data_IF_827664215469
#
_entry.id   IF_827664215469
#
_cell.length_a   1.000
_cell.length_b   1.000
_cell.length_c   1.000
_cell.angle_alpha   90.00
_cell.angle_beta   90.00
_cell.angle_gamma   90.00
#
_symmetry.space_group_name_H-M   'P 1'
#
loop_
_entity.id
_entity.type
_entity.pdbx_description
1 polymer ?
#
# COMPACT_ATOMS: atom_id res chain seq x y z
N UNK A 1 35.80 42.20 -29.19
CA UNK A 1 35.24 41.98 -27.82
C UNK A 1 34.86 40.42 -27.80
N UNK A 2 36.03 39.40 -27.51
CA UNK A 2 34.84 38.26 -27.85
C UNK A 2 33.99 37.71 -26.76
N UNK A 3 32.08 37.23 -27.38
CA UNK A 3 31.11 36.73 -26.89
C UNK A 3 31.70 35.56 -26.21
N UNK A 4 31.41 35.43 -24.54
CA UNK A 4 30.97 34.52 -23.76
C UNK A 4 29.94 33.54 -23.89
N UNK A 5 30.11 32.72 -24.53
CA UNK A 5 29.39 31.30 -24.65
C UNK A 5 28.78 30.59 -23.42
N UNK A 6 27.87 31.12 -22.18
CA UNK A 6 27.52 30.19 -21.43
C UNK A 6 26.83 29.04 -22.15
N UNK A 7 27.51 28.27 -21.63
CA UNK A 7 27.30 26.47 -22.01
C UNK A 7 26.19 26.34 -20.42
N UNK A 8 24.85 26.07 -20.98
CA UNK A 8 23.87 25.89 -20.17
C UNK A 8 23.82 24.43 -19.76
N UNK A 9 24.86 23.64 -18.86
CA UNK A 9 24.12 22.33 -18.51
C UNK A 9 23.21 22.20 -18.01
N UNK A 10 22.11 21.21 -18.51
CA UNK A 10 21.20 20.69 -18.02
C UNK A 10 21.25 20.04 -16.51
N UNK A 11 20.95 20.70 -15.51
CA UNK A 11 21.00 20.24 -14.41
C UNK A 11 20.14 18.46 -14.29
N UNK A 12 20.81 17.31 -14.00
CA UNK A 12 20.21 15.83 -13.78
C UNK A 12 18.89 16.17 -13.45
N UNK A 13 18.11 15.67 -13.98
CA UNK A 13 16.66 15.56 -14.25
C UNK A 13 16.37 14.47 -12.91
N UNK A 14 16.43 14.92 -11.94
CA UNK A 14 15.61 14.44 -10.71
C UNK A 14 14.50 13.52 -10.96
N UNK A 15 13.78 13.78 -11.44
CA UNK A 15 12.32 12.67 -11.50
C UNK A 15 12.77 11.83 -12.51
N UNK A 16 13.50 11.50 -13.52
CA UNK A 16 14.12 10.71 -13.99
C UNK A 16 14.63 9.20 -13.29
N UNK A 17 15.59 10.33 -12.53
CA UNK A 17 16.31 9.57 -11.20
C UNK A 17 15.36 8.21 -10.90
N UNK A 18 14.47 9.38 -9.79
CA UNK A 18 13.33 8.81 -9.50
C UNK A 18 12.40 7.48 -9.95
N UNK A 19 12.27 7.43 -10.46
CA UNK A 19 11.75 6.63 -11.25
C UNK A 19 12.39 5.49 -11.37
N UNK A 20 13.96 5.85 -12.05
CA UNK A 20 14.13 4.73 -12.23
C UNK A 20 14.36 3.80 -10.74
N UNK A 21 14.93 4.52 -9.72
CA UNK A 21 15.13 4.04 -8.47
C UNK A 21 13.81 3.59 -7.70
N UNK A 22 12.62 4.31 -8.04
CA UNK A 22 11.33 3.49 -7.61
C UNK A 22 11.31 1.92 -8.37
N UNK A 23 11.23 2.01 -9.38
CA UNK A 23 11.32 0.70 -10.40
C UNK A 23 12.30 -0.04 -10.15
N UNK A 24 13.62 -0.11 -9.60
CA UNK A 24 14.36 -1.20 -8.87
C UNK A 24 14.15 -1.21 -7.47
N UNK A 25 13.45 -0.87 -6.60
CA UNK A 25 13.10 -1.32 -5.73
C UNK A 25 11.81 -1.89 -6.05
N UNK A 26 10.70 -1.19 -6.65
CA UNK A 26 9.30 -2.34 -7.13
C UNK A 26 9.99 -3.73 -7.80
N UNK A 27 11.06 -3.97 -8.04
CA UNK A 27 11.48 -5.44 -9.02
C UNK A 27 11.60 -5.74 -7.87
N UNK A 28 11.71 -5.53 -6.40
CA UNK A 28 11.72 -6.88 -5.46
C UNK A 28 10.78 -7.30 -4.84
N UNK A 29 9.25 -6.38 -5.68
CA UNK A 29 8.06 -7.10 -5.00
C UNK A 29 7.46 -8.23 -5.34
N UNK A 30 6.69 -9.16 -5.53
CA UNK A 30 6.00 -9.77 -5.85
C UNK A 30 4.86 -9.17 -6.95
N UNK A 31 4.36 -8.09 -6.90
CA UNK A 31 4.05 -7.44 -7.90
C UNK A 31 4.36 -5.70 -7.95
N UNK A 32 5.34 -5.88 -9.05
CA UNK A 32 6.35 -4.77 -9.18
C UNK A 32 4.87 -3.47 -9.91
N UNK A 33 4.61 -4.02 -10.79
CA UNK A 33 3.20 -2.81 -11.87
C UNK A 33 2.47 -2.42 -11.17
N UNK A 34 1.95 -3.35 -9.67
CA UNK A 34 1.26 -2.71 -9.20
C UNK A 34 1.87 -1.89 -7.69
N UNK A 35 3.00 -2.08 -7.33
CA UNK A 35 3.85 -1.41 -6.66
C UNK A 35 4.28 0.02 -7.47
N UNK A 36 4.70 0.04 -8.44
CA UNK A 36 5.00 1.50 -9.09
C UNK A 36 3.98 2.56 -9.74
N UNK A 37 3.00 1.92 -9.60
CA UNK A 37 1.20 2.61 -9.79
C UNK A 37 1.06 2.78 -8.44
N UNK A 38 1.10 2.16 -7.78
CA UNK A 38 0.52 2.55 -5.99
C UNK A 38 1.26 3.39 -5.52
N UNK A 39 2.87 2.88 -5.30
CA UNK A 39 3.79 4.10 -4.77
C UNK A 39 4.18 5.33 -5.29
N UNK A 40 3.90 5.55 -6.40
CA UNK A 40 4.30 7.19 -7.21
C UNK A 40 3.69 8.30 -6.88
N UNK A 41 2.15 8.19 -6.67
CA UNK A 41 1.60 9.03 -6.12
C UNK A 41 1.47 9.56 -4.43
N UNK A 42 1.58 8.68 -3.65
CA UNK A 42 1.91 9.24 -2.25
C UNK A 42 3.86 9.59 -1.95
N UNK A 43 4.45 9.19 -2.92
CA UNK A 43 6.26 9.61 -2.81
C UNK A 43 6.45 10.95 -2.59
N UNK A 44 7.28 11.74 -1.67
CA UNK A 44 7.88 12.95 -1.19
C UNK A 44 8.51 13.35 -2.60
N UNK A 45 8.86 14.59 -2.50
CA UNK A 45 10.26 15.57 -3.21
C UNK A 45 11.60 14.52 -3.04
N UNK A 46 11.97 13.85 -0.89
CA UNK A 46 13.44 13.47 -1.53
C UNK A 46 12.49 11.81 -1.59
N UNK A 47 13.63 11.51 -2.03
CA UNK A 47 13.29 9.80 -2.22
C UNK A 47 14.98 9.48 -1.60
N UNK A 48 14.17 8.24 -0.64
CA UNK A 48 14.71 7.80 0.49
C UNK A 48 14.21 6.13 0.66
N UNK A 49 14.63 4.93 0.69
CA UNK A 49 13.71 3.50 0.89
C UNK A 49 12.72 3.95 1.74
N UNK A 50 12.84 4.35 2.98
CA UNK A 50 12.09 4.56 4.12
C UNK A 50 10.97 5.42 3.35
N UNK A 51 11.30 6.83 2.83
CA UNK A 51 9.91 7.49 1.92
C UNK A 51 9.33 6.63 1.20
N UNK A 52 9.68 5.59 0.57
CA UNK A 52 9.03 4.50 -0.54
C UNK A 52 8.57 3.78 -0.12
N UNK A 53 8.87 3.22 1.69
CA UNK A 53 7.95 2.35 2.40
C UNK A 53 6.68 3.05 3.45
N UNK A 54 7.08 4.32 3.13
CA UNK A 54 5.91 5.25 3.97
C UNK A 54 4.64 5.45 2.84
N UNK A 55 5.36 5.47 1.70
CA UNK A 55 4.68 5.45 0.34
C UNK A 55 3.59 4.39 -0.16
N UNK A 56 4.53 3.09 0.36
CA UNK A 56 3.17 1.95 0.08
C UNK A 56 2.58 1.69 1.47
N UNK A 57 2.81 2.05 2.26
CA UNK A 57 2.28 1.62 3.71
C UNK A 57 0.53 2.95 3.56
N UNK A 58 1.20 3.87 2.70
CA UNK A 58 -0.06 5.06 2.57
C UNK A 58 -0.80 4.43 1.40
N UNK A 59 -0.34 3.77 0.55
CA UNK A 59 -1.10 3.09 -0.92
C UNK A 59 -1.83 1.91 -0.16
N UNK A 60 -1.75 1.14 0.32
CA UNK A 60 -2.32 -0.02 1.38
C UNK A 60 -3.38 0.61 2.25
N UNK A 61 -2.97 2.57 2.46
CA UNK A 61 -4.08 2.62 3.63
C UNK A 61 -5.40 3.22 2.93
N UNK A 62 -5.01 3.86 1.10
CA UNK A 62 -6.11 3.97 0.34
C UNK A 62 -6.54 2.91 -0.40
N UNK A 63 -6.20 1.43 -0.54
CA UNK A 63 -7.10 0.94 -0.95
C UNK A 63 -7.79 0.57 -0.09
N UNK A 64 -7.21 0.09 1.73
CA UNK A 64 -8.27 -0.48 2.86
C UNK A 64 -9.40 0.62 3.17
N UNK A 65 -9.47 1.68 2.88
CA UNK A 65 -10.39 2.66 3.02
C UNK A 65 -11.39 2.44 2.33
N UNK A 66 -11.20 2.40 0.85
CA UNK A 66 -11.87 2.15 -0.51
C UNK A 66 -12.35 1.01 -0.01
N UNK A 67 -12.18 -0.10 0.00
CA UNK A 67 -12.99 -1.64 0.34
C UNK A 67 -13.86 -1.31 1.62
N UNK A 68 -13.31 -0.61 2.65
CA UNK A 68 -14.19 -0.25 3.96
C UNK A 68 -16.17 0.69 3.31
N UNK A 69 -15.68 1.55 2.03
CA UNK A 69 -16.70 2.17 1.52
C UNK A 69 -17.42 1.53 0.71
N UNK A 70 -16.63 0.07 -0.32
CA UNK A 70 -17.13 -0.73 -0.97
C UNK A 70 -18.21 -1.53 -0.12
N UNK A 71 -17.67 -2.08 1.03
CA UNK A 71 -18.22 -3.09 2.11
C UNK A 71 -19.65 -2.52 2.80
N UNK A 72 -19.16 -0.99 2.84
CA UNK A 72 -20.61 -0.15 3.60
C UNK A 72 -21.53 -0.08 2.68
N UNK A 73 -21.11 0.23 1.30
CA UNK A 73 -22.29 0.28 0.09
C UNK A 73 -23.03 -1.02 0.16
N UNK A 74 -22.35 -2.25 0.12
CA UNK A 74 -23.25 -3.11 -0.42
C UNK A 74 -23.74 -3.67 1.24
N UNK A 75 -23.47 -3.83 2.22
CA UNK A 75 -24.59 -3.82 4.00
C UNK A 75 -25.64 -2.93 3.03
N UNK A 76 -25.71 -2.22 2.63
CA UNK A 76 -27.23 -1.24 2.51
C UNK A 76 -28.03 -1.87 1.33
N UNK A 77 -27.40 -2.75 0.05
CA UNK A 77 -27.89 -3.29 -0.76
C UNK A 77 -28.61 -5.04 -0.71
N UNK A 78 -27.48 -5.77 0.46
CA UNK A 78 -27.83 -7.29 0.37
C UNK A 78 -28.15 -7.36 1.82
N UNK A 79 -28.84 -7.44 2.97
CA UNK A 79 -29.66 -7.90 4.02
C UNK A 79 -29.08 -9.07 3.53
N UNK A 80 -28.95 -9.89 3.27
CA UNK A 80 -28.75 -11.28 3.35
C UNK A 80 -27.22 -11.78 3.54
N UNK A 81 -26.46 -10.66 3.30
CA UNK A 81 -25.02 -10.43 3.68
C UNK A 81 -24.68 -10.12 4.83
N UNK A 82 -25.96 -9.19 5.33
CA UNK A 82 -25.37 -8.14 6.76
C UNK A 82 -24.04 -8.54 7.76
N UNK A 83 -24.21 -10.19 8.31
CA UNK A 83 -23.30 -10.31 8.70
C UNK A 83 -22.03 -10.54 8.67
N UNK A 84 -21.78 -11.18 7.16
CA UNK A 84 -20.56 -11.16 6.91
C UNK A 84 -20.08 -10.05 6.16
N UNK A 85 -20.88 -8.86 6.16
CA UNK A 85 -20.46 -7.97 5.57
C UNK A 85 -19.94 -7.17 6.94
N UNK A 86 -20.22 -7.33 8.18
CA UNK A 86 -20.24 -6.93 9.37
C UNK A 86 -19.25 -7.02 9.88
N UNK A 87 -18.40 -8.57 9.80
CA UNK A 87 -17.78 -9.07 10.06
C UNK A 87 -16.86 -8.20 9.24
N UNK A 88 -16.63 -8.61 7.87
CA UNK A 88 -15.40 -8.04 7.37
C UNK A 88 -15.39 -6.31 7.41
N UNK A 89 -16.10 -5.76 8.03
CA UNK A 89 -15.66 -4.54 8.38
C UNK A 89 -15.18 -4.23 9.68
N UNK A 90 -15.25 -5.12 10.38
CA UNK A 90 -14.89 -5.02 12.00
C UNK A 90 -13.00 -5.58 11.53
N UNK A 91 -12.92 -6.30 10.20
CA UNK A 91 -11.44 -7.08 9.82
C UNK A 91 -10.74 -5.77 9.32
N UNK A 92 -11.34 -5.07 8.34
CA UNK A 92 -10.54 -4.12 7.91
C UNK A 92 -10.36 -2.69 8.51
N UNK A 93 -11.78 -2.92 9.93
CA UNK A 93 -11.30 -1.65 11.01
C UNK A 93 -9.57 -1.87 11.65
N UNK A 94 -9.28 -3.10 11.88
CA UNK A 94 -8.55 -3.82 12.33
C UNK A 94 -7.42 -3.32 11.32
N UNK A 95 -7.30 -4.05 10.39
CA UNK A 95 -6.57 -3.60 9.01
C UNK A 95 -5.89 -2.35 8.97
N UNK A 96 -6.64 -1.18 9.11
CA UNK A 96 -6.88 0.33 9.33
C UNK A 96 -5.82 0.89 10.14
N UNK A 97 -6.15 0.39 11.67
CA UNK A 97 -5.68 0.38 12.58
C UNK A 97 -3.98 0.10 12.26
N UNK A 98 -3.70 -1.08 11.74
CA UNK A 98 -2.58 -1.94 11.93
C UNK A 98 -1.80 -1.02 11.23
N UNK A 99 -2.25 -0.42 10.14
CA UNK A 99 -1.64 0.46 8.96
C UNK A 99 -1.37 1.85 9.57
N UNK A 100 -1.72 1.95 10.31
CA UNK A 100 -1.42 3.58 11.18
C UNK A 100 -0.35 3.36 12.05
N UNK A 101 -1.01 2.23 12.76
CA UNK A 101 0.36 1.75 13.47
C UNK A 101 2.06 1.53 13.08
N UNK A 102 1.80 1.29 12.26
CA UNK A 102 3.00 0.74 10.46
C UNK A 102 3.39 2.66 10.38
N UNK A 103 2.19 2.90 10.36
CA UNK A 103 2.76 4.59 9.45
C UNK A 103 3.93 5.37 11.19
N UNK A 104 3.27 4.64 12.34
CA UNK A 104 3.78 5.78 13.10
C UNK A 104 4.94 5.05 13.66
N UNK A 105 5.60 3.66 13.22
CA UNK A 105 6.41 3.10 13.56
C UNK A 105 7.85 3.64 12.66
N UNK A 106 7.62 4.16 11.47
CA UNK A 106 8.63 4.69 10.27
C UNK A 106 9.25 5.91 11.00
N UNK A 107 8.86 6.61 11.29
CA UNK A 107 10.24 7.75 12.09
C UNK A 107 10.95 7.29 13.17
N UNK A 108 10.70 6.44 13.60
CA UNK A 108 11.61 5.15 14.56
C UNK A 108 12.46 4.63 14.07
N UNK A 109 12.13 4.62 12.75
CA UNK A 109 12.77 3.07 12.11
C UNK A 109 12.73 1.70 12.74
N UNK A 110 11.54 1.64 13.52
CA UNK A 110 11.15 0.34 14.06
C UNK A 110 10.44 -0.84 13.35
N UNK A 111 11.32 -1.30 12.16
CA UNK A 111 11.08 -2.20 11.02
C UNK A 111 10.35 -3.31 11.64
N UNK A 112 10.28 -3.72 13.16
CA UNK A 112 10.10 -4.98 13.46
C UNK A 112 8.41 -4.73 13.53
N UNK A 113 8.05 -3.66 13.72
CA UNK A 113 7.07 -3.42 14.71
C UNK A 113 6.11 -3.29 12.97
N UNK A 114 6.69 -2.22 11.90
CA UNK A 114 5.99 -2.21 10.81
C UNK A 114 5.71 -3.30 10.12
N UNK A 115 6.80 -4.72 10.30
CA UNK A 115 6.57 -6.08 9.40
C UNK A 115 5.50 -6.64 10.33
N UNK A 116 5.43 -6.47 11.66
CA UNK A 116 4.47 -7.35 12.29
C UNK A 116 2.72 -6.88 11.86
N UNK A 117 2.82 -5.33 12.04
CA UNK A 117 1.71 -4.54 12.00
C UNK A 117 1.14 -4.78 10.25
N UNK A 118 2.36 -4.71 9.21
CA UNK A 118 1.93 -5.33 7.82
C UNK A 118 1.29 -6.79 7.66
N UNK A 119 2.07 -7.57 8.40
CA UNK A 119 1.78 -9.21 8.49
C UNK A 119 0.79 -9.48 9.01
N UNK A 120 -0.10 -8.50 10.27
CA UNK A 120 -1.69 -8.54 10.52
C UNK A 120 -2.72 -7.79 9.39
N UNK A 121 -2.07 -6.90 9.00
CA UNK A 121 -3.09 -6.55 7.99
C UNK A 121 -3.24 -7.61 6.80
N UNK A 122 -2.45 -8.50 6.20
CA UNK A 122 -3.01 -9.78 5.79
C UNK A 122 -3.78 -10.37 5.92
N UNK A 123 -3.71 -11.02 7.48
CA UNK A 123 -3.96 -11.34 8.28
C UNK A 123 -5.99 -11.07 8.37
N UNK A 124 -6.01 -9.85 8.54
CA UNK A 124 -7.07 -8.89 8.48
C UNK A 124 -7.93 -9.17 7.42
N UNK A 125 -7.75 -8.66 6.14
CA UNK A 125 -7.66 -8.97 5.25
C UNK A 125 -8.22 -10.76 4.44
N UNK A 126 -7.33 -11.49 4.96
CA UNK A 126 -8.01 -13.43 4.66
C UNK A 126 -8.72 -13.05 5.47
N UNK A 127 -8.78 -12.85 6.96
CA UNK A 127 -10.22 -13.43 7.59
C UNK A 127 -11.47 -12.55 6.95
N UNK A 128 -11.17 -11.29 6.37
CA UNK A 128 -12.89 -10.90 5.83
C UNK A 128 -13.08 -11.77 4.34
N UNK A 129 -11.99 -12.38 3.55
CA UNK A 129 -12.33 -13.02 2.66
C UNK A 129 -13.06 -14.06 2.73
N UNK A 130 -12.28 -14.91 3.52
CA UNK A 130 -12.48 -16.62 4.10
C UNK A 130 -14.32 -16.51 4.67
N UNK A 131 -14.79 -15.55 5.12
CA UNK A 131 -16.05 -15.13 5.73
C UNK A 131 -16.79 -15.36 4.65
N UNK A 132 -16.76 -14.81 3.61
CA UNK A 132 -17.61 -14.78 1.96
C UNK A 132 -17.48 -16.44 1.15
N UNK A 133 -16.45 -17.10 1.27
CA UNK A 133 -16.19 -18.54 0.73
C UNK A 133 -17.08 -19.23 1.55
N UNK A 134 -17.25 -19.11 2.64
CA UNK A 134 -18.42 -20.24 3.91
C UNK A 134 -19.97 -20.01 3.27
N UNK A 135 -19.99 -18.69 2.90
CA UNK A 135 -21.58 -18.41 2.30
C UNK A 135 -21.46 -18.60 0.63
N UNK A 136 -20.47 -19.33 -0.09
CA UNK A 136 -20.83 -19.51 -1.81
C UNK A 136 -21.13 -18.40 -2.04
N UNK A 137 -21.35 -17.10 -1.85
CA UNK A 137 -21.59 -15.97 -2.60
C UNK A 137 -20.93 -15.39 -3.53
N UNK A 138 -20.69 -15.74 -4.46
CA UNK A 138 -19.77 -14.48 -5.33
C UNK A 138 -19.98 -13.22 -5.16
N UNK A 139 -20.12 -12.23 -3.90
CA UNK A 139 -20.05 -11.30 -3.58
C UNK A 139 -19.68 -10.90 -5.01
N UNK A 140 -19.95 -9.98 -6.25
CA UNK A 140 -18.84 -9.16 -6.70
C UNK A 140 -17.96 -8.03 -6.14
N UNK A 141 -18.12 -8.17 -5.54
CA UNK A 141 -16.61 -7.58 -4.33
C UNK A 141 -15.72 -8.50 -4.84
N UNK A 142 -15.38 -7.59 -6.25
CA UNK A 142 -14.13 -7.44 -7.08
C UNK A 142 -13.98 -6.04 -6.70
N UNK A 143 -13.85 -6.15 -5.07
CA UNK A 143 -12.78 -5.13 -4.76
C UNK A 143 -11.57 -6.19 -4.68
N UNK A 144 -10.73 -6.32 -6.06
CA UNK A 144 -9.43 -6.85 -6.11
C UNK A 144 -8.64 -7.60 -5.41
N UNK A 145 -7.73 -7.94 -4.56
CA UNK A 145 -6.98 -8.72 -3.79
C UNK A 145 -5.73 -7.42 -3.37
N UNK A 146 -5.63 -5.65 -4.46
CA UNK A 146 -4.88 -4.77 -3.78
C UNK A 146 -4.51 -4.44 -2.80
N UNK A 147 -5.64 -4.85 -1.83
CA UNK A 147 -5.11 -4.55 -0.11
C UNK A 147 -4.07 -5.67 0.30
N UNK A 148 -4.27 -6.70 -0.15
CA UNK A 148 -3.42 -7.60 0.31
C UNK A 148 -2.12 -7.58 -0.96
N UNK A 149 -2.67 -7.38 -2.04
CA UNK A 149 -1.48 -7.04 -2.90
C UNK A 149 -0.08 -5.60 -2.09
N UNK A 150 -0.96 -4.83 -1.83
CA UNK A 150 0.10 -3.79 -1.47
C UNK A 150 0.45 -3.72 -0.27
N UNK A 151 -0.16 -4.71 0.78
CA UNK A 151 0.32 -4.82 2.14
C UNK A 151 1.80 -6.09 1.57
N UNK A 152 1.73 -7.13 0.89
CA UNK A 152 2.46 -7.37 0.17
C UNK A 152 3.76 -6.59 -0.32
N UNK A 153 3.65 -5.81 -1.32
CA UNK A 153 4.61 -4.81 -1.42
C UNK A 153 4.85 -4.44 -0.15
N UNK A 154 4.40 -3.72 0.45
CA UNK A 154 5.03 -3.11 1.54
C UNK A 154 5.84 -3.75 2.33
N UNK A 155 5.90 -5.35 2.50
CA UNK A 155 6.40 -6.11 3.76
C UNK A 155 7.79 -6.52 2.66
N UNK A 156 7.49 -6.61 1.05
CA UNK A 156 8.75 -6.35 0.19
C UNK A 156 9.81 -5.27 0.58
N UNK A 157 9.08 -4.10 0.37
CA UNK A 157 9.92 -2.80 0.88
C UNK A 157 10.88 -3.03 2.06
N UNK A 158 9.88 -3.32 2.96
CA UNK A 158 10.41 -3.17 4.54
C UNK A 158 11.74 -4.44 4.46
N UNK A 159 11.59 -5.16 3.91
CA UNK A 159 12.31 -6.31 3.70
C UNK A 159 14.17 -5.72 2.91
N UNK A 160 13.71 -4.92 2.45
CA UNK A 160 15.01 -4.26 1.87
C UNK A 160 15.88 -3.15 2.76
N UNK A 161 15.23 -2.27 3.58
CA UNK A 161 15.55 -1.32 4.33
C UNK A 161 16.72 -2.09 5.43
N UNK A 162 18.00 -1.55 5.59
CA UNK A 162 18.88 -2.54 6.31
C UNK A 162 18.42 -2.42 7.90
N UNK A 163 19.22 -3.15 8.57
CA UNK A 163 19.17 -3.22 9.81
C UNK A 163 20.17 -2.66 10.79
#
# INVERSE_FOLDING_TARGET
MPQHHHHFEPKPDTQNNHHHNIKNICSHTDYPDVCLRTVKPFLAHHFDLMNVLEAAIKACLFQANYTVSVVVKHMKTSPELHTALSDCKEQYTNCLDNLHRALAAIPSHDLGTVTVMLSAVLADVSACESGFEEHKIKVSMHVEGMVSITASNCLSIAGLVPS
#
